data_IF_653901307071
#
_entry.id   IF_653901307071
#
_cell.length_a   1.000
_cell.length_b   1.000
_cell.length_c   1.000
_cell.angle_alpha   90.00
_cell.angle_beta   90.00
_cell.angle_gamma   90.00
#
_symmetry.space_group_name_H-M   'P 1'
#
loop_
_entity.id
_entity.type
_entity.pdbx_description
1 polymer ?
#
# COMPACT_ATOMS: atom_id res chain seq x y z
N UNK A 1 6.34 -4.32 0.60
CA UNK A 1 5.83 -4.22 -0.41
C UNK A 1 5.73 -3.63 -1.84
N UNK A 2 5.52 -4.08 -2.69
CA UNK A 2 5.43 -3.62 -3.90
C UNK A 2 4.68 -2.26 -3.81
N UNK A 3 3.92 -1.35 -3.04
CA UNK A 3 3.16 -0.50 -3.17
C UNK A 3 4.25 0.53 -2.55
N UNK A 4 5.15 0.14 -1.31
CA UNK A 4 6.59 1.07 -0.88
C UNK A 4 7.23 0.93 -1.73
N UNK A 5 7.65 0.12 -2.73
CA UNK A 5 8.46 -0.33 -3.58
C UNK A 5 8.35 1.07 -4.67
N UNK A 6 7.11 0.91 -5.16
CA UNK A 6 7.14 2.22 -6.11
C UNK A 6 6.86 3.41 -5.73
N UNK A 7 6.56 3.44 -4.68
CA UNK A 7 6.11 4.97 -4.43
C UNK A 7 7.46 5.47 -3.22
N UNK A 8 8.30 4.48 -2.83
CA UNK A 8 9.87 5.34 -1.85
C UNK A 8 11.05 5.26 -2.89
N UNK A 9 11.12 3.81 -3.66
CA UNK A 9 12.16 3.50 -4.14
C UNK A 9 12.44 3.81 -5.66
N UNK A 10 11.85 3.78 -6.17
CA UNK A 10 11.73 4.71 -7.34
C UNK A 10 12.33 6.25 -7.49
N UNK A 11 11.54 7.13 -6.72
CA UNK A 11 12.48 8.20 -6.52
C UNK A 11 13.59 8.31 -6.28
N UNK A 12 13.67 7.28 -4.96
CA UNK A 12 14.84 7.37 -4.09
C UNK A 12 16.02 6.64 -4.93
N UNK A 13 16.02 6.23 -5.76
CA UNK A 13 17.12 5.67 -6.80
C UNK A 13 17.90 6.62 -7.61
N UNK A 14 17.52 7.75 -8.08
CA UNK A 14 18.33 8.51 -8.23
C UNK A 14 19.25 9.17 -7.65
N UNK A 15 18.91 9.90 -6.49
CA UNK A 15 19.12 10.40 -5.52
C UNK A 15 20.35 9.18 -5.10
N UNK A 16 20.15 8.39 -4.84
CA UNK A 16 21.15 6.99 -4.39
C UNK A 16 22.31 6.74 -5.35
N UNK A 17 21.96 6.51 -6.02
CA UNK A 17 23.51 6.59 -7.62
C UNK A 17 23.83 7.82 -7.64
N UNK A 18 23.57 9.05 -7.44
CA UNK A 18 23.87 10.06 -7.11
C UNK A 18 25.20 10.57 -6.31
N UNK A 19 24.83 10.03 -4.99
CA UNK A 19 25.38 9.67 -3.76
C UNK A 19 26.31 9.26 -3.51
N UNK A 20 26.14 7.95 -3.76
CA UNK A 20 26.83 6.52 -3.87
C UNK A 20 26.72 5.59 -5.07
N UNK A 21 27.71 6.03 -6.12
CA UNK A 21 27.88 5.18 -7.30
C UNK A 21 28.62 3.98 -7.75
N UNK A 22 28.55 3.65 -6.42
CA UNK A 22 29.59 2.30 -6.36
C UNK A 22 28.37 1.38 -5.68
N UNK A 23 27.57 1.99 -5.06
CA UNK A 23 26.23 1.02 -3.98
C UNK A 23 25.90 0.79 -5.30
N UNK A 24 25.30 -0.95 -4.74
CA UNK A 24 24.03 -1.96 -5.26
C UNK A 24 23.05 -1.87 -4.44
N UNK A 25 21.55 -1.87 -4.77
CA UNK A 25 20.66 -2.01 -4.19
C UNK A 25 20.14 -3.10 -4.45
N UNK A 26 20.03 -4.23 -3.58
CA UNK A 26 18.92 -5.35 -3.65
C UNK A 26 17.42 -5.26 -2.51
N UNK A 27 16.32 -5.17 -3.48
CA UNK A 27 15.20 -4.95 -3.07
C UNK A 27 14.77 -6.61 -2.49
N UNK A 28 14.46 -7.03 -1.51
CA UNK A 28 13.90 -8.09 -0.84
C UNK A 28 11.99 -7.89 -0.62
N UNK A 29 12.04 -9.36 -1.10
CA UNK A 29 10.26 -9.57 0.08
C UNK A 29 10.24 -9.38 1.27
N UNK A 30 9.15 -9.16 2.00
CA UNK A 30 9.12 -8.09 3.16
C UNK A 30 8.38 -9.76 3.85
N UNK A 31 9.15 -10.40 4.55
CA UNK A 31 8.54 -11.17 5.78
C UNK A 31 8.54 -10.42 7.37
N UNK A 32 7.09 -10.02 7.72
CA UNK A 32 6.88 -9.11 8.85
C UNK A 32 7.53 -9.97 10.00
N UNK A 33 7.44 -11.77 10.22
CA UNK A 33 7.75 -12.51 11.07
C UNK A 33 9.40 -12.58 11.16
N UNK A 34 10.21 -12.01 10.34
CA UNK A 34 11.59 -12.16 10.06
C UNK A 34 12.24 -10.99 10.07
N UNK A 35 11.71 -9.75 9.86
CA UNK A 35 12.12 -8.54 9.34
C UNK A 35 13.43 -8.18 11.21
N UNK A 36 13.08 -8.49 12.26
CA UNK A 36 14.04 -8.07 13.27
C UNK A 36 15.05 -9.07 12.96
N UNK A 37 14.98 -10.08 12.99
CA UNK A 37 16.14 -11.08 12.73
C UNK A 37 16.99 -10.90 11.67
N UNK A 38 16.54 -10.37 10.78
CA UNK A 38 17.11 -10.45 9.16
C UNK A 38 18.15 -9.31 9.73
N UNK A 39 17.58 -7.44 10.44
CA UNK A 39 18.19 -6.35 10.41
C UNK A 39 19.25 -7.18 11.43
N UNK A 40 19.01 -7.87 12.46
CA UNK A 40 20.12 -8.45 13.35
C UNK A 40 21.60 -9.05 12.99
N UNK A 41 20.46 -9.89 11.71
CA UNK A 41 21.82 -10.97 11.03
C UNK A 41 22.89 -10.00 9.59
N UNK A 42 22.16 -8.66 9.54
CA UNK A 42 22.83 -8.03 8.81
C UNK A 42 22.44 -8.79 7.40
N UNK A 43 21.24 -9.04 7.06
CA UNK A 43 20.87 -9.71 5.81
C UNK A 43 20.13 -8.27 4.85
N UNK A 44 19.63 -7.47 5.61
CA UNK A 44 19.09 -5.95 5.73
C UNK A 44 19.39 -5.03 5.98
N UNK A 45 20.15 -3.85 5.47
CA UNK A 45 20.54 -2.59 6.09
C UNK A 45 18.64 -1.60 6.52
N UNK A 46 17.99 -1.96 6.21
CA UNK A 46 16.73 -1.21 5.90
C UNK A 46 15.30 -1.85 5.77
N UNK A 47 14.46 -1.48 6.65
CA UNK A 47 13.05 -2.38 6.06
C UNK A 47 12.02 -1.48 6.09
N UNK A 48 11.25 -1.18 5.03
CA UNK A 48 9.36 -0.06 5.15
C UNK A 48 8.77 -0.95 5.13
N UNK A 49 8.20 -0.62 6.31
CA UNK A 49 7.09 -1.35 7.01
C UNK A 49 5.91 -0.10 7.92
N UNK A 50 4.62 -0.72 7.90
CA UNK A 50 3.21 0.02 8.81
C UNK A 50 4.39 0.14 9.88
N UNK A 51 3.89 1.06 10.48
CA UNK A 51 4.52 1.88 11.80
C UNK A 51 3.42 1.03 12.92
N UNK A 52 2.20 0.35 12.43
CA UNK A 52 1.72 -0.57 13.95
C UNK A 52 1.99 -1.60 13.62
N UNK A 53 2.54 -2.32 12.92
CA UNK A 53 2.97 -3.56 13.19
C UNK A 53 5.04 -3.81 12.81
N UNK A 54 5.25 -2.27 13.03
CA UNK A 54 7.02 -2.69 13.30
C UNK A 54 7.21 -3.28 14.69
N UNK A 55 8.58 -4.20 14.71
CA UNK A 55 9.04 -4.64 15.70
C UNK A 55 9.18 -3.40 16.76
N UNK A 56 9.45 -4.23 17.81
CA UNK A 56 9.48 -3.12 18.66
C UNK A 56 10.91 -3.40 18.98
N UNK A 57 11.83 -4.02 18.68
CA UNK A 57 13.17 -4.36 18.84
C UNK A 57 14.01 -3.24 18.08
N UNK A 58 13.34 -3.12 17.01
CA UNK A 58 14.38 -1.92 16.03
C UNK A 58 13.85 -0.50 16.05
N UNK A 59 14.69 0.36 15.70
CA UNK A 59 14.37 1.75 15.60
C UNK A 59 13.75 1.86 14.31
N UNK A 60 12.65 3.32 14.55
CA UNK A 60 11.82 3.46 13.71
C UNK A 60 11.61 4.92 13.56
N UNK A 61 11.71 5.58 12.35
CA UNK A 61 11.10 6.87 11.73
C UNK A 61 9.63 6.90 11.14
N UNK A 62 9.27 7.95 11.34
CA UNK A 62 7.97 7.83 10.16
C UNK A 62 7.99 8.54 9.35
N UNK A 63 8.14 8.26 7.95
CA UNK A 63 7.99 8.70 6.55
C UNK A 63 6.90 9.94 6.03
N UNK A 64 5.76 9.11 6.16
CA UNK A 64 4.71 9.53 5.94
C UNK A 64 3.45 8.64 6.47
N UNK A 65 2.25 9.95 6.40
CA UNK A 65 0.96 9.14 6.58
C UNK A 65 0.20 9.05 5.35
N UNK A 66 -0.87 7.50 5.57
CA UNK A 66 -1.25 7.66 4.03
C UNK A 66 -2.75 7.22 4.40
N UNK A 67 -3.61 7.60 3.06
CA UNK A 67 -5.07 7.70 2.97
C UNK A 67 -5.49 6.78 2.03
N UNK A 68 -6.76 6.20 2.14
CA UNK A 68 -7.73 5.91 0.95
C UNK A 68 -7.95 6.33 0.08
N UNK A 69 -8.43 6.22 -1.48
CA UNK A 69 -8.97 6.53 -2.20
C UNK A 69 -9.90 5.61 -3.25
N UNK A 70 -10.46 5.75 -3.37
CA UNK A 70 -11.75 5.10 -4.23
C UNK A 70 -10.95 5.24 -5.77
N UNK A 71 -10.54 4.09 -6.11
CA UNK A 71 -10.43 4.28 -7.87
C UNK A 71 -10.77 3.28 -8.46
N UNK A 72 -10.52 3.78 -9.65
CA UNK A 72 -11.36 2.86 -10.70
C UNK A 72 -10.68 3.30 -12.02
N UNK A 73 -11.17 2.59 -13.72
CA UNK A 73 -10.40 2.86 -14.73
C UNK A 73 -10.53 4.33 -15.24
N UNK A 74 -9.99 5.31 -16.36
CA UNK A 74 -10.35 6.78 -16.95
C UNK A 74 -11.97 5.52 -17.45
N UNK A 75 -13.12 6.56 -17.41
CA UNK A 75 -14.47 6.26 -17.94
C UNK A 75 -14.63 5.36 -17.42
N UNK A 76 -14.79 4.95 -16.43
CA UNK A 76 -15.62 3.85 -15.70
C UNK A 76 -17.15 4.28 -15.74
N UNK A 77 -17.92 3.60 -15.75
CA UNK A 77 -19.68 4.22 -16.10
C UNK A 77 -19.96 4.52 -14.80
N UNK A 78 -19.70 4.25 -13.69
CA UNK A 78 -20.13 4.40 -12.34
C UNK A 78 -19.32 5.29 -11.45
N UNK A 79 -18.46 5.69 -12.07
CA UNK A 79 -17.05 6.61 -11.18
C UNK A 79 -16.81 7.79 -11.40
N UNK A 80 -17.73 8.06 -12.26
CA UNK A 80 -18.05 9.82 -12.54
C UNK A 80 -17.83 10.99 -11.96
N UNK A 81 -18.12 10.65 -10.34
CA UNK A 81 -17.59 11.37 -9.24
C UNK A 81 -18.07 10.95 -7.98
N UNK A 82 -17.89 11.01 -6.76
CA UNK A 82 -18.05 10.39 -5.43
C UNK A 82 -19.21 9.56 -5.75
N UNK A 83 -19.07 8.26 -5.62
CA UNK A 83 -20.46 7.40 -5.23
C UNK A 83 -20.83 7.99 -3.74
N UNK A 84 -22.35 7.90 -3.49
CA UNK A 84 -22.88 7.49 -2.52
C UNK A 84 -22.14 6.32 -2.00
N UNK A 85 -22.75 5.74 -0.32
CA UNK A 85 -22.21 5.05 0.35
C UNK A 85 -23.04 3.88 -0.52
N UNK A 86 -24.25 3.23 -0.66
CA UNK A 86 -25.44 2.94 -1.22
C UNK A 86 -24.96 2.54 -2.49
N UNK A 87 -24.26 3.32 -3.28
CA UNK A 87 -23.85 3.48 -4.74
C UNK A 87 -22.08 2.21 -4.34
N UNK A 88 -21.27 2.78 -4.05
CA UNK A 88 -20.11 1.97 -3.35
C UNK A 88 -20.44 0.66 -3.12
N UNK A 89 -21.38 0.43 -2.59
CA UNK A 89 -21.52 -1.01 -1.32
C UNK A 89 -21.94 -1.89 -2.77
N UNK A 90 -22.63 -1.31 -4.12
CA UNK A 90 -23.14 -1.99 -5.42
C UNK A 90 -22.17 -1.97 -6.79
N UNK A 91 -20.73 -1.73 -6.29
CA UNK A 91 -19.41 -1.14 -6.98
C UNK A 91 -19.40 -3.00 -6.76
N UNK A 92 -18.01 -3.68 -7.85
CA UNK A 92 -17.53 -4.92 -7.85
C UNK A 92 -16.54 -4.27 -7.38
N UNK A 93 -15.67 -4.95 -6.16
CA UNK A 93 -14.30 -4.74 -5.74
C UNK A 93 -13.29 -5.36 -5.97
N UNK A 94 -12.39 -5.14 -5.85
CA UNK A 94 -11.20 -5.83 -6.01
C UNK A 94 -10.66 -5.60 -4.64
N UNK A 95 -9.55 -6.27 -3.96
CA UNK A 95 -8.64 -5.42 -2.92
C UNK A 95 -7.39 -6.73 -2.81
N UNK A 96 -6.10 -5.63 -2.33
CA UNK A 96 -4.89 -6.59 -1.61
C UNK A 96 -5.32 -7.20 -0.33
N UNK A 97 -4.59 -8.83 -0.86
CA UNK A 97 -4.42 -9.54 0.34
C UNK A 97 -3.03 -9.93 0.38
N UNK A 98 -2.43 -9.44 1.12
CA UNK A 98 -0.71 -9.42 1.08
C UNK A 98 -0.08 -11.36 1.34
N UNK A 99 -1.09 -11.63 2.26
CA UNK A 99 -1.06 -12.79 2.63
C UNK A 99 -1.91 -14.05 1.96
N UNK A 100 -2.12 -13.43 0.95
CA UNK A 100 -3.24 -14.05 0.20
C UNK A 100 -4.17 -14.48 0.31
N UNK A 101 -5.48 -14.70 -0.89
CA UNK A 101 -6.88 -15.20 -0.58
C UNK A 101 -7.65 -14.35 0.37
N UNK A 102 -7.60 -13.68 1.18
CA UNK A 102 -8.45 -13.22 1.69
C UNK A 102 -9.25 -12.11 1.23
N UNK A 103 -11.10 -11.65 1.33
CA UNK A 103 -11.91 -11.18 0.75
C UNK A 103 -12.30 -9.96 1.42
N UNK A 104 -11.74 -9.66 2.77
CA UNK A 104 -11.93 -8.96 3.39
C UNK A 104 -10.78 -8.10 4.14
N UNK A 105 -10.79 -6.73 4.31
CA UNK A 105 -9.54 -5.76 4.75
C UNK A 105 -10.06 -4.38 5.64
N UNK A 106 -9.53 -3.65 5.70
CA UNK A 106 -9.76 -1.94 7.11
C UNK A 106 -11.30 -1.83 6.29
N UNK A 107 -11.84 -1.67 4.58
CA UNK A 107 -12.88 -0.85 4.14
C UNK A 107 -14.37 -2.03 4.90
N UNK A 108 -13.66 -3.16 4.76
CA UNK A 108 -14.81 -4.36 5.04
C UNK A 108 -15.02 -3.88 6.86
N UNK A 109 -14.03 -3.44 7.65
CA UNK A 109 -14.40 -3.55 8.77
C UNK A 109 -15.43 -2.23 8.99
N UNK A 110 -14.96 -1.41 8.47
CA UNK A 110 -15.70 -0.06 8.56
C UNK A 110 -17.03 0.35 8.11
N UNK A 111 -17.36 -0.57 6.78
CA UNK A 111 -18.55 -0.87 6.60
C UNK A 111 -19.23 -1.59 7.51
N UNK A 112 -18.70 -3.06 7.85
CA UNK A 112 -19.38 -3.54 9.09
C UNK A 112 -19.80 -2.61 10.67
N UNK A 113 -19.43 -1.57 11.12
CA UNK A 113 -19.51 -1.01 11.93
C UNK A 113 -20.87 -0.32 11.41
N UNK A 114 -21.23 -0.25 10.63
CA UNK A 114 -22.16 0.38 9.90
C UNK A 114 -23.29 -0.77 9.77
N UNK A 115 -23.15 -1.95 9.49
CA UNK A 115 -24.18 -2.79 9.30
C UNK A 115 -24.40 -3.24 7.57
N UNK A 116 -22.56 -2.70 7.20
CA UNK A 116 -23.13 -2.79 5.42
C UNK A 116 -21.97 -3.51 4.84
N UNK A 117 -22.12 -4.44 3.33
CA UNK A 117 -21.16 -4.90 3.16
C UNK A 117 -21.20 -4.41 1.43
N UNK A 118 -20.08 -4.61 1.16
CA UNK A 118 -19.60 -4.67 -0.29
C UNK A 118 -19.19 -5.73 -0.82
N UNK A 119 -19.60 -5.88 -2.12
CA UNK A 119 -18.95 -6.84 -2.80
C UNK A 119 -17.91 -6.91 -3.32
N UNK A 120 -16.92 -7.91 -2.94
CA UNK A 120 -15.47 -8.13 -3.28
C UNK A 120 -15.82 -9.20 -4.22
N UNK A 121 -15.05 -9.34 -5.75
CA UNK A 121 -14.83 -10.19 -6.40
C UNK A 121 -13.57 -10.33 -6.88
N UNK A 122 -12.51 -9.88 -6.52
CA UNK A 122 -11.40 -9.98 -6.62
C UNK A 122 -10.46 -10.04 -5.16
N UNK A 123 -9.32 -10.72 -5.10
CA UNK A 123 -8.36 -10.58 -4.11
C UNK A 123 -6.79 -10.97 -4.97
N UNK A 124 -6.21 -10.04 -4.50
CA UNK A 124 -4.84 -10.44 -5.32
C UNK A 124 -3.82 -9.63 -4.28
N UNK A 125 -2.01 -10.32 -4.86
CA UNK A 125 -1.56 -10.39 -3.70
C UNK A 125 -0.64 -9.00 -3.43
N UNK A 126 -1.06 -7.90 -4.86
CA UNK A 126 0.13 -7.16 -4.89
C UNK A 126 -0.77 -5.94 -5.91
N UNK A 127 -0.33 -4.64 -5.26
CA UNK A 127 -0.88 -3.69 -5.51
C UNK A 127 -0.53 -3.00 -6.87
N UNK A 128 0.75 -3.72 -7.59
CA UNK A 128 0.17 -3.12 -9.20
C UNK A 128 -0.01 -4.13 -10.12
N UNK A 129 -0.38 -5.16 -10.18
CA UNK A 129 -1.59 -6.25 -10.33
C UNK A 129 -2.84 -5.54 -10.05
N UNK A 130 -3.35 -5.09 -9.06
CA UNK A 130 -4.48 -4.78 -8.84
C UNK A 130 -4.57 -3.50 -9.80
N UNK A 131 -3.25 -2.84 -9.54
CA UNK A 131 -3.97 -1.21 -10.49
C UNK A 131 -4.12 -1.35 -11.79
N UNK A 132 -3.13 -2.69 -12.60
CA UNK A 132 -3.41 -2.93 -14.14
C UNK A 132 -4.78 -3.64 -14.24
N UNK A 133 -5.39 -4.60 -13.43
CA UNK A 133 -6.60 -4.95 -13.34
C UNK A 133 -7.58 -3.84 -13.63
N UNK A 134 -7.39 -2.96 -12.33
CA UNK A 134 -8.71 -1.56 -12.33
C UNK A 134 -8.25 -0.72 -13.75
N UNK A 135 -6.84 -0.82 -14.56
CA UNK A 135 -7.48 0.22 -15.97
C UNK A 135 -7.75 -0.49 -16.87
N UNK A 136 -8.26 -1.83 -16.92
CA UNK A 136 -8.78 -2.72 -18.12
C UNK A 136 -10.31 -3.16 -17.92
N UNK A 137 -10.41 -3.11 -16.17
CA UNK A 137 -11.72 -3.91 -15.59
C UNK A 137 -13.25 -2.81 -15.59
N UNK A 138 -14.41 -3.13 -15.22
CA UNK A 138 -15.17 -2.44 -14.39
C UNK A 138 -14.77 -2.45 -12.95
N UNK A 139 -13.78 -2.82 -12.62
CA UNK A 139 -13.53 -3.16 -10.95
C UNK A 139 -13.24 -1.57 -9.95
N UNK A 140 -13.68 -1.58 -8.74
CA UNK A 140 -13.11 -0.33 -8.38
C UNK A 140 -12.41 -1.48 -7.17
N UNK A 141 -11.16 0.00 -6.45
CA UNK A 141 -10.35 -0.58 -4.73
C UNK A 141 -10.21 0.47 -4.45
N UNK A 142 -10.37 0.83 -3.18
CA UNK A 142 -9.42 1.29 -2.24
C UNK A 142 -7.78 1.36 -2.67
N UNK A 143 -7.36 2.43 -2.90
CA UNK A 143 -5.74 2.27 -3.02
C UNK A 143 -5.40 3.53 -1.83
N UNK A 144 -3.98 3.35 -1.37
CA UNK A 144 -2.98 4.46 -1.45
C UNK A 144 -3.20 5.57 -2.18
N UNK A 145 -3.91 6.49 -1.72
CA UNK A 145 -3.34 8.15 -2.26
C UNK A 145 -1.98 8.12 -3.35
N UNK A 146 -0.87 7.80 -2.58
CA UNK A 146 0.28 8.36 -3.15
C UNK A 146 0.06 7.54 -4.89
N UNK A 147 -0.32 6.02 -4.32
CA UNK A 147 0.10 5.32 -5.60
C UNK A 147 -1.24 5.58 -6.53
N UNK A 148 -2.69 5.68 -5.76
CA UNK A 148 -3.65 5.76 -6.79
C UNK A 148 -3.67 6.87 -7.80
N UNK A 149 -2.80 8.41 -7.30
CA UNK A 149 -2.78 9.37 -8.12
C UNK A 149 -1.41 9.40 -8.93
N UNK A 150 -0.59 8.38 -8.94
CA UNK A 150 0.18 8.28 -10.33
C UNK A 150 -0.01 6.83 -10.97
N UNK A 151 -0.98 6.30 -10.51
CA UNK A 151 -0.80 5.02 -11.38
C UNK A 151 -1.57 5.65 -13.11
N UNK A 152 -1.04 5.07 -13.65
CA UNK A 152 -1.59 5.04 -15.26
C UNK A 152 -3.01 4.92 -15.34
N UNK A 153 -3.66 5.21 -16.34
CA UNK A 153 -5.12 4.93 -16.78
C UNK A 153 -6.10 5.09 -15.59
N UNK A 154 -5.93 5.50 -14.04
CA UNK A 154 -6.65 5.46 -13.16
C UNK A 154 -7.57 6.62 -12.81
N UNK A 155 -8.34 6.20 -12.52
CA UNK A 155 -9.46 7.91 -11.97
C UNK A 155 -9.55 7.68 -10.48
N UNK A 156 -9.41 8.83 -9.76
CA UNK A 156 -9.70 8.53 -8.51
C UNK A 156 -10.70 9.57 -7.88
N UNK A 157 -11.30 9.30 -7.10
CA UNK A 157 -12.28 9.80 -6.06
C UNK A 157 -12.13 9.62 -4.67
N UNK A 158 -12.94 10.80 -3.73
CA UNK A 158 -13.05 10.61 -2.41
C UNK A 158 -14.00 9.18 -1.86
N UNK A 159 -13.78 8.79 -1.20
CA UNK A 159 -14.64 7.80 -1.11
C UNK A 159 -15.94 7.83 -0.22
N UNK A 160 -17.09 7.45 -0.07
CA UNK A 160 -17.97 7.78 0.55
C UNK A 160 -18.19 7.32 2.11
N UNK A 161 -17.01 6.63 2.57
CA UNK A 161 -16.67 6.27 3.70
C UNK A 161 -15.41 6.76 4.32
N UNK A 162 -14.96 7.09 5.48
CA UNK A 162 -13.95 7.09 6.10
C UNK A 162 -13.42 5.63 6.19
N UNK A 163 -12.07 5.47 5.86
CA UNK A 163 -11.42 4.68 6.36
C UNK A 163 -10.27 4.32 7.18
N UNK A 164 -9.65 3.92 7.89
CA UNK A 164 -8.39 4.24 9.08
C UNK A 164 -7.68 4.62 7.93
N UNK A 165 -6.32 5.47 7.80
CA UNK A 165 -5.38 4.89 6.75
C UNK A 165 -4.10 4.34 8.05
N UNK A 166 -2.54 5.05 7.47
CA UNK A 166 -1.85 3.65 8.42
C UNK A 166 -0.34 4.58 8.02
N UNK A 167 0.95 4.67 8.70
CA UNK A 167 1.70 5.28 8.62
C UNK A 167 3.07 4.42 8.19
N UNK A 168 3.80 4.83 6.91
CA UNK A 168 5.12 4.06 6.73
C UNK A 168 6.32 4.70 7.57
N UNK A 169 6.92 3.81 8.06
CA UNK A 169 7.92 3.94 9.12
C UNK A 169 9.49 3.12 8.03
N UNK A 170 10.64 3.94 7.85
CA UNK A 170 12.01 3.20 7.81
C UNK A 170 11.95 2.06 9.20
N UNK A 171 12.76 1.50 9.22
CA UNK A 171 13.17 0.72 10.72
C UNK A 171 14.38 0.17 10.45
N UNK A 172 15.26 0.30 10.98
CA UNK A 172 16.62 -0.14 10.95
C UNK A 172 17.16 -1.18 12.35
N UNK A 173 18.15 -1.88 12.34
CA UNK A 173 18.65 -2.13 13.89
C UNK A 173 19.88 -0.85 14.82
N UNK A 174 19.70 -0.72 15.82
CA UNK A 174 20.21 -0.42 16.67
C UNK A 174 21.90 -0.07 16.14
N UNK A 175 22.26 -1.07 15.96
CA UNK A 175 23.92 -0.85 15.40
C UNK A 175 24.26 -0.09 14.69
N UNK A 176 23.43 0.28 13.62
CA UNK A 176 23.25 0.73 12.02
C UNK A 176 22.47 2.25 12.40
N UNK A 177 22.79 2.89 13.53
CA UNK A 177 21.63 4.17 13.59
C UNK A 177 22.71 5.59 13.24
N UNK A 178 24.04 4.74 13.63
CA UNK A 178 25.34 5.81 12.80
C UNK A 178 26.21 5.31 11.96
N UNK A 179 25.82 4.48 11.39
CA UNK A 179 26.43 3.94 10.07
C UNK A 179 26.03 5.31 9.02
N UNK A 180 27.05 5.86 8.66
CA UNK A 180 27.00 6.62 7.58
C UNK A 180 26.52 7.02 6.03
#
# INVERSE_FOLDING_TARGET
SDYTASTLLLPLFPALRAAAPLASLAVLGLDPARIARQAEQREIDLAFHTRHDAPASLRQRVLYKERYLLAGRVGHPRLRRKPTLAQFCKLDHALVSPDGGGFRGVTDQALAALGLQRNVVASVPHFLLLCAMLATTDLVAMLPERLARTAPGLRVVEPPIEVPGFEIAMLWHERSHRDP
#
